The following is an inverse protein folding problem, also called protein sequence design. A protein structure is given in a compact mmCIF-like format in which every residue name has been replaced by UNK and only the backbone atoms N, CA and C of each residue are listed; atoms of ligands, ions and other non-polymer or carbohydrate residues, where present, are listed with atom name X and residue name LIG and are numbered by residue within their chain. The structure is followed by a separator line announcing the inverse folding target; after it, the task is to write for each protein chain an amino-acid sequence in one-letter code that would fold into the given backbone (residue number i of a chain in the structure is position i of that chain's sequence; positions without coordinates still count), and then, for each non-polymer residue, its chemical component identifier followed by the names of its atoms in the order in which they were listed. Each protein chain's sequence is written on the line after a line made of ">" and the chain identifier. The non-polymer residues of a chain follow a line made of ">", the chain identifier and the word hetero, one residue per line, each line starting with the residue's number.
data_IF_653431007304
#
_entry.id   IF_653431007304
#
_cell.length_a   1.000
_cell.length_b   1.000
_cell.length_c   1.000
_cell.angle_alpha   90.00
_cell.angle_beta   90.00
_cell.angle_gamma   90.00
#
_symmetry.space_group_name_H-M   'P 1'
#
loop_
_entity.id
_entity.type
_entity.pdbx_description
1 polymer ?
#
# COMPACT_ATOMS: atom_id res chain seq x y z
N UNK A 1 17.49 16.92 7.46
CA UNK A 1 16.91 16.76 8.20
C UNK A 1 16.19 16.28 8.32
N UNK A 2 15.85 15.91 9.25
CA UNK A 2 14.53 14.52 9.60
C UNK A 2 13.24 14.70 9.40
N UNK A 3 12.48 14.06 8.99
CA UNK A 3 10.79 14.52 8.65
C UNK A 3 10.15 13.46 9.47
N UNK A 4 9.13 13.20 10.12
CA UNK A 4 8.41 11.98 10.54
C UNK A 4 7.07 11.97 9.85
N UNK A 5 6.48 10.89 9.64
CA UNK A 5 5.50 10.82 9.33
C UNK A 5 4.84 9.79 9.99
N UNK A 6 3.44 9.45 10.24
CA UNK A 6 2.21 8.72 10.41
C UNK A 6 2.14 7.93 9.48
N UNK A 7 2.07 6.50 9.59
CA UNK A 7 1.57 5.90 8.72
C UNK A 7 0.32 4.95 8.90
N UNK A 8 -1.07 5.63 8.71
CA UNK A 8 -2.18 4.81 9.34
C UNK A 8 -1.77 2.94 8.70
N UNK A 9 -3.06 2.52 9.48
CA UNK A 9 -2.68 1.01 9.19
C UNK A 9 -4.14 0.83 7.98
N UNK A 10 -3.76 -0.15 7.57
CA UNK A 10 -4.31 -0.20 6.22
C UNK A 10 -3.80 0.39 5.07
N UNK A 11 -2.87 1.23 5.01
CA UNK A 11 -1.95 2.05 3.99
C UNK A 11 -1.57 0.97 3.00
N UNK A 12 -2.10 0.89 1.85
CA UNK A 12 -1.68 0.07 -0.06
C UNK A 12 -0.17 0.58 -0.51
N UNK A 13 0.25 -0.47 -0.68
CA UNK A 13 1.44 -0.34 -1.77
C UNK A 13 0.95 0.76 -3.19
N UNK A 14 1.80 2.04 -3.03
CA UNK A 14 1.98 3.13 -4.21
C UNK A 14 1.11 4.60 -3.43
N UNK A 15 0.43 4.41 -2.50
CA UNK A 15 -0.22 5.44 -1.69
C UNK A 15 1.06 6.78 -1.66
N UNK A 16 0.34 7.96 -1.87
CA UNK A 16 1.57 8.83 -1.45
C UNK A 16 0.70 9.96 -0.11
N UNK A 17 2.35 10.30 0.59
CA UNK A 17 1.83 11.38 1.58
C UNK A 17 2.76 12.63 0.97
N UNK A 18 1.65 13.43 1.28
CA UNK A 18 2.38 14.75 0.93
C UNK A 18 2.68 15.74 2.56
N UNK A 19 3.99 15.67 2.57
CA UNK A 19 4.68 16.39 3.83
C UNK A 19 4.69 18.01 2.91
N UNK A 20 3.98 18.75 3.86
CA UNK A 20 3.78 20.29 3.49
C UNK A 20 4.92 20.94 4.04
N UNK A 21 5.55 21.46 2.64
CA UNK A 21 6.59 22.64 3.28
C UNK A 21 7.85 21.98 3.68
N UNK A 22 8.27 20.91 3.43
CA UNK A 22 9.43 20.01 3.49
C UNK A 22 10.41 19.57 2.15
N UNK A 23 9.74 19.91 1.08
CA UNK A 23 9.94 20.45 -0.11
C UNK A 23 11.19 21.44 -0.49
N UNK A 24 12.10 21.07 -1.42
CA UNK A 24 12.81 22.36 -1.85
C UNK A 24 12.44 23.53 -2.13
N UNK A 25 12.82 24.80 -1.07
CA UNK A 25 13.12 26.19 -0.95
C UNK A 25 13.55 26.57 -2.69
N UNK A 26 12.44 26.97 -3.55
CA UNK A 26 12.99 27.75 -4.70
C UNK A 26 13.71 29.02 -4.35
N UNK A 27 15.23 29.13 -5.10
CA UNK A 27 15.95 30.43 -5.20
C UNK A 27 14.85 31.61 -4.56
N UNK A 28 13.52 31.83 -5.75
CA UNK A 28 12.93 33.02 -5.79
C UNK A 28 11.58 32.61 -5.13
N UNK A 29 11.38 31.76 -4.20
CA UNK A 29 10.26 31.58 -4.09
C UNK A 29 10.45 31.85 -2.07
N UNK A 30 9.16 32.69 -1.81
CA UNK A 30 9.52 33.04 0.12
C UNK A 30 9.21 31.42 0.32
N UNK A 31 8.30 31.09 0.10
CA UNK A 31 7.91 29.20 1.47
C UNK A 31 8.60 28.14 0.57
N UNK A 32 8.84 27.25 1.06
CA UNK A 32 9.47 25.99 0.78
C UNK A 32 8.10 25.04 -0.16
N UNK A 33 8.85 24.38 -1.17
CA UNK A 33 8.07 23.64 -1.56
C UNK A 33 7.85 22.13 -0.58
N UNK A 34 6.56 21.00 -1.13
CA UNK A 34 5.85 19.84 -0.50
C UNK A 34 7.13 19.06 -0.92
N UNK A 35 6.98 17.55 -0.10
CA UNK A 35 7.94 16.27 -0.41
C UNK A 35 6.50 15.27 -0.53
N UNK A 36 6.76 14.78 -1.60
CA UNK A 36 5.57 13.84 -1.40
C UNK A 36 6.72 12.59 -1.81
N UNK A 37 6.18 11.49 -0.70
CA UNK A 37 6.80 10.45 -0.68
C UNK A 37 5.82 9.14 -0.52
N UNK A 38 6.14 8.17 -1.59
CA UNK A 38 5.79 7.16 -2.43
C UNK A 38 6.22 5.98 -1.45
N UNK A 39 5.23 5.73 -0.94
CA UNK A 39 4.75 4.15 -0.36
C UNK A 39 5.50 2.67 -1.05
N UNK A 40 6.65 2.19 -0.98
CA UNK A 40 7.42 0.68 -1.33
C UNK A 40 7.04 -0.37 -0.27
N UNK A 41 5.82 -1.42 -0.66
CA UNK A 41 6.00 -2.45 0.38
C UNK A 41 7.64 -3.79 -0.59
N UNK A 42 8.05 -3.64 0.19
CA UNK A 42 9.26 -4.92 -0.02
C UNK A 42 8.81 -5.99 0.19
N UNK A 43 8.57 -7.12 -0.84
CA UNK A 43 8.41 -8.74 -0.71
C UNK A 43 9.91 -9.47 0.01
N UNK A 44 9.99 -9.81 1.03
CA UNK A 44 10.85 -10.48 1.50
C UNK A 44 11.30 -11.81 1.12
N UNK A 45 12.51 -12.14 0.76
CA UNK A 45 13.37 -13.21 0.26
C UNK A 45 13.80 -14.61 1.41
N UNK A 46 14.10 -15.41 0.65
CA UNK A 46 14.77 -16.36 1.26
C UNK A 46 14.88 -16.72 2.66
N UNK A 47 13.24 -16.89 2.73
CA UNK A 47 12.59 -17.44 4.02
C UNK A 47 13.04 -18.57 4.36
N UNK A 48 13.29 -18.48 6.50
CA UNK A 48 13.24 -19.85 6.88
C UNK A 48 12.09 -20.02 7.41
N UNK A 49 12.21 -22.00 8.06
CA UNK A 49 10.76 -22.43 7.84
C UNK A 49 10.38 -21.88 8.56
N UNK A 50 10.51 -20.86 10.23
CA UNK A 50 9.34 -20.46 11.00
C UNK A 50 8.94 -19.29 10.11
N UNK A 51 9.29 -18.35 9.25
CA UNK A 51 8.86 -17.34 8.57
C UNK A 51 7.92 -17.93 7.38
N UNK A 52 8.07 -18.78 6.42
CA UNK A 52 7.56 -19.32 5.43
C UNK A 52 5.78 -20.08 6.51
N UNK A 53 5.79 -20.23 7.66
CA UNK A 53 4.73 -21.20 8.55
C UNK A 53 3.51 -19.59 9.01
N UNK A 54 4.24 -18.70 9.32
CA UNK A 54 3.68 -17.37 9.56
C UNK A 54 3.08 -16.85 8.53
N UNK A 55 3.67 -17.16 6.94
CA UNK A 55 3.04 -16.60 6.39
C UNK A 55 1.57 -17.27 5.56
N UNK A 56 1.73 -18.91 5.91
CA UNK A 56 0.76 -19.41 5.39
C UNK A 56 -0.24 -19.06 6.68
N UNK A 57 0.09 -19.37 7.83
CA UNK A 57 -0.71 -19.15 8.74
C UNK A 57 -1.95 -17.64 8.25
N UNK A 58 -1.45 -16.77 8.20
CA UNK A 58 -1.63 -15.45 7.65
C UNK A 58 -2.52 -15.50 6.48
N UNK A 59 -1.86 -16.46 5.53
CA UNK A 59 -3.36 -17.35 3.55
C UNK A 59 -4.05 -17.62 4.49
N UNK A 60 -4.17 -18.66 5.41
CA UNK A 60 -5.39 -18.95 5.76
C UNK A 60 -6.50 -18.20 6.74
N UNK A 61 -6.05 -17.52 7.19
CA UNK A 61 -6.51 -16.69 7.92
C UNK A 61 -7.25 -15.41 7.07
N UNK A 62 -6.82 -15.03 6.12
CA UNK A 62 -7.34 -14.15 4.85
C UNK A 62 -8.31 -14.72 4.42
N UNK A 63 -8.21 -16.46 3.62
CA UNK A 63 -9.02 -17.23 3.23
C UNK A 63 -10.28 -17.05 3.96
N UNK A 64 -10.44 -17.30 5.09
CA UNK A 64 -11.33 -17.75 6.17
C UNK A 64 -12.27 -16.33 6.39
N UNK A 65 -11.71 -15.20 6.03
CA UNK A 65 -12.05 -13.72 5.98
C UNK A 65 -12.80 -13.44 5.01
N UNK A 66 -12.84 -14.31 4.03
CA UNK A 66 -13.67 -14.28 3.04
C UNK A 66 -13.26 -12.90 1.63
N UNK A 67 -14.16 -12.19 1.10
CA UNK A 67 -13.47 -11.14 0.27
C UNK A 67 -13.29 -9.99 1.28
N UNK A 68 -13.55 -9.74 2.39
CA UNK A 68 -13.43 -8.55 2.91
C UNK A 68 -11.80 -7.95 3.00
N UNK A 69 -10.79 -8.90 3.09
CA UNK A 69 -9.24 -9.10 2.82
C UNK A 69 -8.77 -8.70 1.82
N UNK A 70 -9.43 -8.75 0.67
CA UNK A 70 -8.74 -8.86 -1.03
C UNK A 70 -9.57 -7.76 -1.65
N UNK A 71 -8.72 -6.67 -1.52
CA UNK A 71 -9.23 -5.24 -2.88
C UNK A 71 -9.49 -5.51 -3.80
N UNK A 72 -8.44 -6.51 -4.48
CA UNK A 72 -8.24 -6.83 -5.79
C UNK A 72 -9.09 -8.05 -6.23
N UNK A 73 -9.59 -8.95 -5.71
CA UNK A 73 -10.41 -10.13 -6.18
C UNK A 73 -11.81 -10.35 -6.62
N UNK A 74 -12.40 -9.55 -5.94
CA UNK A 74 -13.64 -9.11 -6.66
C UNK A 74 -14.03 -8.24 -7.48
N UNK A 75 -13.05 -7.89 -8.09
CA UNK A 75 -13.36 -6.76 -9.10
C UNK A 75 -12.85 -7.41 -10.67
N UNK A 76 -12.46 -8.69 -10.63
CA UNK A 76 -12.49 -9.20 -12.42
C UNK A 76 -13.26 -10.31 -12.72
N UNK A 77 -13.76 -10.96 -11.89
CA UNK A 77 -15.07 -11.79 -12.13
C UNK A 77 -16.34 -11.03 -12.25
N UNK A 78 -16.80 -9.79 -11.73
CA UNK A 78 -17.91 -8.96 -11.60
C UNK A 78 -17.56 -8.09 -13.08
N UNK A 79 -16.56 -7.84 -13.17
CA UNK A 79 -16.49 -7.02 -15.29
C UNK A 79 -16.57 -8.12 -15.62
N UNK A 80 -15.99 -9.41 -15.75
CA UNK A 80 -16.41 -10.23 -17.21
C UNK A 80 -18.08 -10.29 -17.43
N UNK A 81 -18.49 -10.62 -15.88
CA UNK A 81 -20.03 -10.73 -15.93
C UNK A 81 -20.83 -9.82 -16.44
N UNK A 82 -20.50 -8.79 -16.33
CA UNK A 82 -21.31 -7.23 -16.88
C UNK A 82 -21.00 -7.38 -18.20
N UNK A 83 -20.23 -7.97 -18.74
CA UNK A 83 -20.10 -8.20 -20.62
C UNK A 83 -20.79 -8.80 -20.96
N UNK A 84 -21.66 -10.05 -20.11
CA UNK A 84 -22.18 -11.00 -20.89
C UNK A 84 -23.67 -11.22 -20.48
N UNK A 85 -23.54 -10.46 -19.98
CA UNK A 85 -25.49 -10.21 -19.47
C UNK A 85 -25.89 -9.18 -20.45
N UNK A 86 -25.12 -8.07 -21.27
CA UNK A 86 -25.84 -7.15 -21.68
C UNK A 86 -25.74 -7.63 -23.41
#
# INVERSE_FOLDING_TARGET
>A
GKAAIDIPEGTQAGKQFRLRGKGIKGVRSSYPGDLYCHISVETPVKLSEHQRKLLKELDESLKKGGAKHSPGEESWADKLKGFFSA
#
